data_IF_878250990492
#
_entry.id   IF_878250990492
#
_cell.length_a   1.000
_cell.length_b   1.000
_cell.length_c   1.000
_cell.angle_alpha   90.00
_cell.angle_beta   90.00
_cell.angle_gamma   90.00
#
_symmetry.space_group_name_H-M   'P 1'
#
loop_
_entity.id
_entity.type
_entity.pdbx_description
1 polymer ?
#
# COMPACT_ATOMS: atom_id res chain seq x y z
N UNK A 1 -19.55 -6.75 -10.49
CA UNK A 1 -20.28 -5.46 -9.33
C UNK A 1 -19.33 -4.74 -8.58
N UNK A 2 -19.57 -3.05 -8.34
CA UNK A 2 -18.97 -2.51 -7.59
C UNK A 2 -19.62 -2.09 -6.75
N UNK A 3 -18.39 -1.99 -5.54
CA UNK A 3 -18.90 -1.90 -3.72
C UNK A 3 -17.87 -0.69 -3.35
N UNK A 4 -19.36 -0.19 -2.28
CA UNK A 4 -18.51 1.18 -1.71
C UNK A 4 -18.44 0.78 -0.28
N UNK A 5 -17.39 0.20 0.93
CA UNK A 5 -17.98 -0.01 2.32
C UNK A 5 -17.14 0.76 3.19
N UNK A 6 -17.50 0.74 4.32
CA UNK A 6 -16.55 1.56 5.45
C UNK A 6 -15.65 0.28 6.20
N UNK A 7 -14.35 -0.68 5.44
CA UNK A 7 -14.12 -1.54 6.20
C UNK A 7 -12.53 -0.98 6.21
N UNK A 8 -12.00 -2.19 6.61
CA UNK A 8 -10.04 -1.83 6.23
C UNK A 8 -9.87 -2.76 5.09
N UNK A 9 -8.70 -2.85 4.45
CA UNK A 9 -8.37 -3.60 3.43
C UNK A 9 -8.37 -4.90 3.30
N UNK A 10 -8.41 -5.34 4.28
CA UNK A 10 -8.26 -6.95 5.02
C UNK A 10 -9.34 -7.82 5.15
N UNK A 11 -10.31 -6.62 5.87
CA UNK A 11 -11.78 -7.19 6.36
C UNK A 11 -12.53 -7.29 5.00
N UNK A 12 -12.27 -6.48 3.62
CA UNK A 12 -12.91 -6.92 2.63
C UNK A 12 -11.92 -7.98 1.64
N UNK A 13 -10.99 -8.30 2.33
CA UNK A 13 -10.45 -8.99 1.82
C UNK A 13 -10.69 -10.52 1.95
N UNK A 14 -10.49 -10.23 3.30
CA UNK A 14 -11.25 -11.74 4.36
C UNK A 14 -12.16 -11.81 3.72
N UNK A 15 -13.20 -11.03 3.71
CA UNK A 15 -14.76 -11.24 3.01
C UNK A 15 -15.08 -11.55 2.24
N UNK A 16 -14.33 -11.95 0.72
CA UNK A 16 -14.10 -12.14 -0.77
C UNK A 16 -13.27 -13.41 -0.48
N UNK A 17 -12.63 -13.50 0.46
CA UNK A 17 -12.10 -15.08 0.33
C UNK A 17 -13.17 -15.71 0.66
N UNK A 18 -13.39 -15.55 2.01
CA UNK A 18 -14.79 -16.82 2.37
C UNK A 18 -15.61 -16.52 1.51
N UNK A 19 -16.22 -15.65 1.03
CA UNK A 19 -16.86 -15.74 -0.64
C UNK A 19 -16.62 -16.82 -1.63
N UNK A 20 -15.92 -17.35 -1.38
CA UNK A 20 -14.97 -18.14 -2.57
C UNK A 20 -14.14 -17.93 -3.69
N UNK A 21 -13.81 -16.57 -3.49
CA UNK A 21 -13.37 -15.91 -4.47
C UNK A 21 -11.58 -15.88 -4.62
N UNK A 22 -11.31 -16.56 -4.13
CA UNK A 22 -9.64 -16.95 -4.10
C UNK A 22 -8.47 -16.11 -3.28
N UNK A 23 -7.86 -15.52 -4.36
CA UNK A 23 -6.73 -14.48 -3.46
C UNK A 23 -7.19 -13.43 -4.23
N UNK A 24 -7.82 -12.29 -3.14
CA UNK A 24 -7.94 -11.28 -4.01
C UNK A 24 -6.90 -9.85 -3.99
N UNK A 25 -6.88 -9.40 -4.91
CA UNK A 25 -6.11 -8.15 -5.31
C UNK A 25 -6.11 -6.95 -4.17
N UNK A 26 -5.32 -6.66 -3.05
CA UNK A 26 -5.06 -5.56 -2.58
C UNK A 26 -4.17 -4.26 -2.70
N UNK A 27 -4.46 -3.21 -2.78
CA UNK A 27 -3.72 -1.88 -2.99
C UNK A 27 -3.42 -0.95 -1.64
N UNK A 28 -1.71 -1.51 -1.38
CA UNK A 28 -1.67 -0.73 -0.45
C UNK A 28 -0.63 0.79 -1.03
N UNK A 29 -1.37 1.44 0.04
CA UNK A 29 -1.27 2.95 0.03
C UNK A 29 0.22 3.07 0.50
N UNK A 30 1.73 2.71 -0.11
CA UNK A 30 2.71 3.09 0.27
C UNK A 30 3.40 4.41 0.11
N UNK A 31 3.87 4.36 1.15
CA UNK A 31 5.05 4.91 1.59
C UNK A 31 5.96 4.69 0.53
N UNK A 32 6.32 6.02 -0.31
CA UNK A 32 7.55 5.91 -1.33
C UNK A 32 8.96 5.79 -0.81
N UNK A 33 9.51 6.04 0.67
CA UNK A 33 10.84 6.12 1.04
C UNK A 33 10.91 5.12 1.78
N UNK A 34 9.85 4.18 2.55
CA UNK A 34 10.18 3.61 3.53
C UNK A 34 9.52 2.18 4.12
N UNK A 35 9.64 0.92 3.63
CA UNK A 35 8.91 -0.47 3.41
C UNK A 35 7.91 0.09 4.60
N UNK A 36 6.59 -0.26 4.78
CA UNK A 36 6.48 -0.87 5.86
C UNK A 36 5.53 0.87 6.26
N UNK A 37 6.01 1.76 5.92
CA UNK A 37 5.68 3.02 6.04
C UNK A 37 6.81 3.32 7.78
N UNK A 38 5.78 3.71 8.64
CA UNK A 38 6.37 4.02 9.89
C UNK A 38 6.03 3.35 11.02
N UNK A 39 5.43 2.03 10.58
CA UNK A 39 4.93 0.57 11.70
C UNK A 39 5.41 0.60 12.63
N UNK A 40 6.74 0.41 13.11
CA UNK A 40 8.16 -0.29 13.96
C UNK A 40 8.20 1.27 14.71
N UNK A 41 7.62 2.63 14.37
CA UNK A 41 7.55 3.74 15.07
C UNK A 41 5.67 3.85 15.93
N UNK A 42 5.09 3.15 15.79
CA UNK A 42 3.82 3.45 15.99
C UNK A 42 2.99 4.03 15.30
N UNK A 43 3.47 4.26 14.18
CA UNK A 43 2.60 4.87 12.95
C UNK A 43 1.06 4.13 12.40
N UNK A 44 -0.02 5.11 12.74
CA UNK A 44 -1.13 4.37 12.27
C UNK A 44 -1.59 5.05 10.31
N UNK A 45 -1.50 4.14 9.70
CA UNK A 45 -2.34 4.29 8.49
C UNK A 45 -2.62 2.94 8.12
N UNK A 46 -3.07 2.92 6.36
CA UNK A 46 -3.78 2.16 5.78
C UNK A 46 -2.36 0.96 5.82
N UNK A 47 -1.23 1.31 5.05
CA UNK A 47 0.09 0.38 5.20
C UNK A 47 0.73 0.07 6.33
N UNK A 48 0.57 0.60 6.93
CA UNK A 48 1.09 0.37 8.56
C UNK A 48 0.61 -0.98 9.28
N UNK A 49 -1.02 -0.81 8.86
CA UNK A 49 -1.85 -2.21 9.36
C UNK A 49 -1.40 -3.05 8.60
N UNK A 50 -1.67 -2.84 7.18
CA UNK A 50 -1.00 -4.01 6.42
C UNK A 50 0.69 -4.71 6.34
N UNK A 51 1.14 -4.11 6.76
CA UNK A 51 2.46 -4.60 7.71
C UNK A 51 2.50 -5.01 8.42
N UNK A 52 1.71 -4.45 9.53
CA UNK A 52 1.55 -4.87 11.04
C UNK A 52 0.67 -6.77 11.07
N UNK A 53 -0.03 -6.84 10.23
CA UNK A 53 -1.10 -8.26 10.13
C UNK A 53 -0.75 -9.10 9.37
N UNK A 54 0.35 -8.91 7.95
CA UNK A 54 0.50 -9.47 7.02
C UNK A 54 2.31 -9.71 6.96
N UNK A 55 2.33 -10.88 6.05
CA UNK A 55 4.12 -11.03 5.38
C UNK A 55 4.43 -9.56 4.68
N UNK A 56 3.82 -8.77 4.35
CA UNK A 56 3.68 -7.51 3.17
C UNK A 56 5.51 -7.12 3.60
N UNK A 57 5.86 -6.58 4.81
CA UNK A 57 6.91 -5.97 5.61
C UNK A 57 8.32 -6.89 5.44
N UNK A 58 8.02 -8.16 5.21
CA UNK A 58 9.39 -9.44 4.57
C UNK A 58 9.07 -8.69 2.62
N UNK A 59 8.27 -8.80 2.32
CA UNK A 59 8.18 -8.34 1.08
C UNK A 59 8.90 -7.20 0.45
N UNK A 60 8.54 -6.15 0.91
CA UNK A 60 8.80 -5.26 0.80
C UNK A 60 10.73 -4.94 0.90
N UNK A 61 10.99 -5.26 2.00
CA UNK A 61 12.26 -5.17 2.22
C UNK A 61 13.42 -5.91 1.16
N UNK A 62 12.60 -6.81 0.21
CA UNK A 62 13.53 -7.18 -0.76
C UNK A 62 13.46 -6.56 -1.96
N UNK A 63 12.64 -5.72 -1.91
CA UNK A 63 12.25 -4.52 -3.23
C UNK A 63 12.94 -3.10 -3.03
N UNK A 64 14.84 -2.75 -2.43
CA UNK A 64 14.80 -1.64 -2.14
C UNK A 64 15.40 -1.01 -3.53
N UNK A 65 15.33 -1.25 -4.48
CA UNK A 65 15.24 -0.44 -6.14
C UNK A 65 14.13 0.28 -6.16
N UNK A 66 12.90 0.01 -5.55
CA UNK A 66 11.57 1.17 -5.61
C UNK A 66 11.95 2.13 -4.96
N UNK A 67 12.28 2.12 -3.88
CA UNK A 67 12.78 2.86 -1.96
C UNK A 67 13.92 3.82 -2.86
N UNK A 68 14.89 3.04 -3.52
CA UNK A 68 16.01 3.78 -4.19
C UNK A 68 15.65 5.11 -5.12
N UNK A 69 15.12 4.46 -6.19
CA UNK A 69 14.62 5.36 -7.34
C UNK A 69 13.43 6.30 -6.93
N UNK A 70 12.65 5.86 -6.11
CA UNK A 70 11.59 7.00 -5.39
C UNK A 70 12.45 8.05 -4.75
N UNK A 71 13.80 7.84 -3.85
CA UNK A 71 14.15 8.76 -3.27
C UNK A 71 15.29 9.89 -3.95
N UNK A 72 15.77 9.17 -4.50
CA UNK A 72 16.33 9.62 -5.96
C UNK A 72 15.56 11.11 -6.84
N UNK A 73 14.37 10.45 -6.74
CA UNK A 73 13.13 11.24 -7.48
C UNK A 73 13.08 13.01 -6.52
N UNK A 74 13.36 13.66 -7.36
CA UNK A 74 13.72 14.89 -6.58
C UNK A 74 12.33 15.80 -6.15
N UNK A 75 11.21 15.34 -6.77
CA UNK A 75 10.23 15.04 -6.91
C UNK A 75 8.57 14.96 -5.64
N UNK A 76 7.58 15.51 -5.14
CA UNK A 76 6.66 14.41 -4.06
C UNK A 76 5.50 14.00 -4.79
N UNK A 77 5.67 13.71 -6.80
CA UNK A 77 5.30 13.08 -7.24
C UNK A 77 5.47 11.36 -7.52
N UNK A 78 6.84 11.42 -7.09
CA UNK A 78 7.48 9.84 -7.15
C UNK A 78 7.34 9.14 -8.25
N UNK A 79 7.90 8.34 -8.65
CA UNK A 79 8.12 7.54 -9.91
C UNK A 79 6.63 6.59 -10.00
N UNK A 80 6.61 5.84 -11.36
CA UNK A 80 5.65 5.23 -11.20
C UNK A 80 5.85 3.19 -10.89
N UNK A 81 7.08 2.98 -10.48
CA UNK A 81 7.48 2.34 -9.96
C UNK A 81 6.81 1.39 -9.06
N UNK A 82 6.15 0.40 -8.88
CA UNK A 82 5.28 -0.59 -7.84
C UNK A 82 6.13 -2.07 -7.98
N UNK A 83 5.28 -2.35 -6.32
CA UNK A 83 5.74 -3.99 -5.98
C UNK A 83 4.48 -4.69 -6.43
N UNK A 84 5.01 -5.70 -6.61
CA UNK A 84 3.61 -6.65 -6.35
C UNK A 84 4.17 -8.45 -5.46
N UNK A 85 3.84 -8.41 -4.68
CA UNK A 85 3.81 -9.17 -3.78
C UNK A 85 2.39 -10.29 -3.81
N UNK A 86 2.53 -11.40 -4.62
CA UNK A 86 1.53 -12.23 -4.90
C UNK A 86 1.30 -13.23 -3.31
N UNK A 87 0.30 -13.88 -2.61
CA UNK A 87 0.32 -14.96 -1.44
C UNK A 87 0.94 -14.15 -0.31
N UNK A 88 0.59 -13.03 -0.21
CA UNK A 88 1.10 -12.53 1.37
C UNK A 88 0.36 -12.80 2.49
N UNK A 89 0.67 -13.65 3.33
CA UNK A 89 0.04 -14.34 4.34
C UNK A 89 -0.47 -13.21 5.27
N UNK A 90 -2.00 -13.43 5.20
CA UNK A 90 -2.60 -12.30 6.79
C UNK A 90 -2.75 -13.03 7.89
N UNK A 91 -2.06 -12.45 8.70
CA UNK A 91 -2.55 -13.32 10.08
C UNK A 91 -2.83 -12.36 11.39
N UNK A 92 -3.22 -11.53 11.28
CA UNK A 92 -4.17 -10.23 11.91
C UNK A 92 -4.84 -10.03 11.80
N UNK A 93 -5.93 -9.90 12.46
CA UNK A 93 -7.14 -9.22 12.67
C UNK A 93 -7.12 -7.50 12.86
N UNK A 94 -8.21 -6.61 12.17
CA UNK A 94 -8.34 -5.68 12.46
C UNK A 94 -7.69 -5.05 14.43
N UNK A 95 -8.42 -5.92 15.50
CA UNK A 95 -7.66 -5.58 17.08
C UNK A 95 -6.38 -6.06 17.26
N UNK A 96 -5.79 -6.76 16.34
CA UNK A 96 -4.11 -6.84 16.31
C UNK A 96 -4.20 -8.50 16.96
N UNK A 97 -5.05 -8.67 17.08
CA UNK A 97 -5.02 -10.63 17.31
C UNK A 97 -4.66 -11.43 16.05
N UNK A 98 -4.26 -12.55 16.51
CA UNK A 98 -4.01 -13.61 15.17
C UNK A 98 -5.09 -14.26 15.11
N UNK A 99 -5.41 -14.49 13.88
CA UNK A 99 -6.06 -15.44 13.19
C UNK A 99 -5.57 -16.97 13.40
N UNK A 100 -6.87 -17.61 14.05
CA UNK A 100 -6.96 -18.98 13.77
C UNK A 100 -6.74 -19.64 12.63
N UNK A 101 -6.59 -19.31 11.45
CA UNK A 101 -6.54 -19.35 10.17
C UNK A 101 -6.28 -18.34 9.46
N UNK A 102 -4.78 -18.58 9.07
CA UNK A 102 -4.30 -17.15 7.99
C UNK A 102 -4.82 -17.41 6.86
N UNK A 103 -4.90 -16.54 5.32
CA UNK A 103 -5.45 -16.74 4.84
C UNK A 103 -3.78 -15.69 3.69
N UNK A 104 -4.20 -15.92 2.29
CA UNK A 104 -3.50 -15.50 1.18
C UNK A 104 -4.05 -14.41 0.63
N UNK A 105 -3.47 -13.07 0.15
CA UNK A 105 -3.57 -12.28 -0.84
C UNK A 105 -2.50 -11.58 -1.47
N UNK A 106 -3.05 -11.23 -2.76
CA UNK A 106 -1.78 -10.42 -3.21
C UNK A 106 -1.69 -9.44 -3.12
N UNK A 107 -0.71 -8.55 -3.24
CA UNK A 107 -0.16 -6.74 -2.86
C UNK A 107 0.17 -6.39 -3.83
N UNK A 108 -0.67 -4.95 -4.17
CA UNK A 108 0.23 -3.93 -5.07
C UNK A 108 0.54 -2.95 -4.45
N UNK A 109 2.08 -2.59 -4.42
CA UNK A 109 2.45 -1.63 -3.25
C UNK A 109 2.64 -0.59 -4.26
N UNK A 110 1.99 0.47 -4.32
CA UNK A 110 2.18 2.10 -5.08
C UNK A 110 2.13 3.37 -4.21
N UNK A 111 3.02 4.01 -4.52
CA UNK A 111 2.99 5.15 -3.85
C UNK A 111 2.11 6.44 -4.63
N UNK A 112 1.11 6.75 -3.83
CA UNK A 112 0.53 8.22 -4.59
C UNK A 112 1.12 9.64 -4.45
N UNK A 113 0.76 10.02 -5.24
CA UNK A 113 1.35 11.74 -5.47
C UNK A 113 1.86 12.05 -3.46
N UNK A 114 2.88 12.31 -3.30
CA UNK A 114 2.09 13.38 -1.94
C UNK A 114 1.73 15.03 -2.17
N UNK A 115 0.57 15.12 -2.58
CA UNK A 115 0.38 16.41 -2.96
C UNK A 115 -0.03 17.52 -2.09
N UNK A 116 0.52 16.88 -0.45
CA UNK A 116 0.74 18.11 0.28
C UNK A 116 1.97 18.65 0.38
N UNK A 117 3.00 17.73 -0.08
CA UNK A 117 4.27 18.55 0.16
C UNK A 117 4.67 19.20 -1.42
N UNK A 118 3.32 18.83 -2.35
CA UNK A 118 3.44 19.51 -3.98
C UNK A 118 3.54 21.10 -3.98
N UNK A 119 2.13 20.76 -3.14
CA UNK A 119 1.50 21.97 -3.16
C UNK A 119 2.46 23.18 -1.99
N UNK A 120 2.92 22.54 -1.00
CA UNK A 120 3.97 23.51 0.28
C UNK A 120 4.77 23.81 -0.63
N UNK A 121 5.87 22.73 -1.36
CA UNK A 121 7.19 23.21 -1.45
C UNK A 121 7.68 23.01 -3.04
N UNK A 122 6.63 22.90 -3.52
CA UNK A 122 6.64 22.57 -4.83
C UNK A 122 6.06 22.98 -6.30
N UNK A 123 5.35 24.01 -6.15
CA UNK A 123 4.05 24.83 -6.33
C UNK A 123 3.87 24.69 -7.63
N UNK A 124 5.14 24.90 -9.05
CA UNK A 124 5.28 24.55 -10.22
C UNK A 124 5.14 23.33 -10.31
N UNK A 125 4.71 22.35 -9.66
CA UNK A 125 4.21 20.64 -10.05
C UNK A 125 3.27 20.57 -9.79
N UNK A 126 2.13 21.45 -9.23
CA UNK A 126 0.82 21.28 -9.11
C UNK A 126 -0.15 21.23 -10.06
N UNK A 127 -0.19 21.18 -11.26
CA UNK A 127 -0.81 21.20 -12.62
C UNK A 127 -0.34 19.55 -12.77
N UNK A 128 0.74 18.99 -12.52
CA UNK A 128 1.31 17.59 -12.36
C UNK A 128 0.31 16.47 -11.91
N UNK A 129 -0.21 17.13 -10.22
CA UNK A 129 -1.04 15.90 -9.32
C UNK A 129 -1.74 14.90 -10.10
N UNK A 130 -2.93 15.90 -10.73
CA UNK A 130 -3.88 14.83 -11.73
C UNK A 130 -3.09 13.79 -12.53
N UNK A 131 -2.77 14.65 -13.87
CA UNK A 131 -2.23 13.60 -14.36
C UNK A 131 -1.10 12.14 -14.21
N UNK A 132 -0.79 12.56 -13.10
CA UNK A 132 0.42 11.81 -12.63
C UNK A 132 0.10 10.34 -11.82
N UNK A 133 -1.29 11.18 -11.27
CA UNK A 133 -2.37 10.42 -10.40
C UNK A 133 -2.86 9.09 -11.15
N UNK A 134 -3.37 9.79 -12.78
CA UNK A 134 -4.43 9.15 -13.40
C UNK A 134 -3.41 8.11 -14.47
N UNK A 135 -2.01 8.38 -14.92
CA UNK A 135 -0.85 7.82 -14.98
C UNK A 135 -0.85 6.38 -14.28
N UNK A 136 -0.42 6.49 -12.76
CA UNK A 136 -0.31 5.17 -11.89
C UNK A 136 -1.92 4.56 -11.48
N UNK A 137 -2.71 5.06 -12.05
CA UNK A 137 -3.75 4.59 -12.04
C UNK A 137 -4.54 3.21 -12.30
N UNK A 138 -3.74 3.59 -13.97
CA UNK A 138 -4.12 2.43 -15.44
C UNK A 138 -3.86 1.62 -15.83
#
# INVERSE_FOLDING_TARGET
TIQVANCTTFAAAKSLVDSGLGNPLCLNFASAKRPGGGFLSGAQAQEESLARASGLYASLTQQMAFYISNRACRTALYTNHMIYSPSVPVFRNDDDELLAAPYTVSIVTAPAVNAGAVRKNQRRQVAKIGPCMAERIR
#
